data_IF_655185054465
#
_entry.id   IF_655185054465
#
_cell.length_a   1.000
_cell.length_b   1.000
_cell.length_c   1.000
_cell.angle_alpha   90.00
_cell.angle_beta   90.00
_cell.angle_gamma   90.00
#
_symmetry.space_group_name_H-M   'P 1'
#
loop_
_entity.id
_entity.type
_entity.pdbx_description
1 polymer ?
#
# COMPACT_ATOMS: atom_id res chain seq x y z
N UNK A 1 25.48 5.52 -15.16
CA UNK A 1 23.90 6.04 -14.72
C UNK A 1 23.97 5.51 -13.67
N UNK A 2 23.56 5.90 -12.43
CA UNK A 2 22.95 5.53 -11.69
C UNK A 2 21.97 5.65 -11.40
N UNK A 3 21.07 4.40 -11.47
CA UNK A 3 19.54 3.65 -10.64
C UNK A 3 19.22 4.43 -9.13
N UNK A 4 19.28 5.33 -9.32
CA UNK A 4 18.75 5.56 -7.77
C UNK A 4 17.19 5.11 -7.33
N UNK A 5 17.26 3.71 -7.18
CA UNK A 5 16.65 3.67 -6.18
C UNK A 5 15.84 4.22 -5.04
N UNK A 6 14.34 4.45 -4.81
CA UNK A 6 14.19 5.20 -3.90
C UNK A 6 14.10 5.05 -3.13
N UNK A 7 14.34 5.63 -1.55
CA UNK A 7 14.53 4.89 -0.40
C UNK A 7 12.96 5.14 -0.02
N UNK A 8 13.01 3.78 1.58
CA UNK A 8 11.70 3.65 2.24
C UNK A 8 10.73 5.32 2.46
N UNK A 9 11.52 6.15 2.83
CA UNK A 9 10.59 7.32 3.22
C UNK A 9 10.21 8.08 2.18
N UNK A 10 10.98 7.84 0.51
CA UNK A 10 10.14 8.26 -0.43
C UNK A 10 9.31 7.71 -1.22
N UNK A 11 9.42 6.30 -0.66
CA UNK A 11 8.22 5.54 -0.92
C UNK A 11 7.15 5.85 -0.62
N UNK A 12 6.84 6.13 1.14
CA UNK A 12 5.95 6.40 1.53
C UNK A 12 5.47 8.03 1.35
N UNK A 13 6.20 8.88 1.16
CA UNK A 13 5.74 9.89 0.81
C UNK A 13 5.38 10.30 -0.91
N UNK A 14 5.36 9.21 -1.97
CA UNK A 14 5.04 9.63 -3.07
C UNK A 14 3.70 8.73 -2.89
N UNK A 15 3.22 7.41 -1.76
CA UNK A 15 2.29 7.16 -1.38
C UNK A 15 1.18 8.27 -1.37
N UNK A 16 1.61 8.96 -0.10
CA UNK A 16 0.70 9.60 0.61
C UNK A 16 0.58 10.72 -0.71
N UNK A 17 1.32 11.43 -1.12
CA UNK A 17 0.92 12.30 -2.40
C UNK A 17 -0.40 11.56 -3.34
N UNK A 18 0.07 10.44 -3.79
CA UNK A 18 -0.88 9.12 -4.54
C UNK A 18 -2.47 9.69 -4.10
N UNK A 19 -2.37 9.23 -2.70
CA UNK A 19 -3.82 9.37 -2.48
C UNK A 19 -4.44 10.77 -2.49
N UNK A 20 -3.85 11.53 -1.91
CA UNK A 20 -4.43 13.06 -1.70
C UNK A 20 -4.32 13.24 -2.89
N UNK A 21 -4.08 13.17 -4.34
CA UNK A 21 -4.63 13.42 -5.32
C UNK A 21 -5.30 12.47 -5.97
N UNK A 22 -5.73 11.49 -5.60
CA UNK A 22 -6.82 10.53 -6.57
C UNK A 22 -8.17 11.03 -5.91
N UNK A 23 -8.47 11.24 -3.83
CA UNK A 23 -9.64 11.53 -3.51
C UNK A 23 -9.84 13.13 -3.71
N UNK A 24 -10.96 13.02 -4.08
CA UNK A 24 -11.42 14.52 -4.76
C UNK A 24 -12.32 15.28 -3.47
N UNK A 25 -12.56 14.51 -2.66
CA UNK A 25 -13.59 14.57 -1.34
C UNK A 25 -12.79 15.16 -0.38
N UNK A 26 -13.57 15.89 0.50
CA UNK A 26 -12.85 15.60 2.22
C UNK A 26 -13.03 14.04 3.08
N UNK A 27 -11.90 13.91 3.31
CA UNK A 27 -11.63 12.41 4.13
C UNK A 27 -11.31 12.41 5.50
N UNK A 28 -11.38 11.91 6.42
CA UNK A 28 -10.62 11.73 7.88
C UNK A 28 -9.35 10.64 7.94
N UNK A 29 -9.79 9.57 6.88
CA UNK A 29 -8.74 8.10 6.86
C UNK A 29 -8.55 7.88 5.49
N UNK A 30 -6.90 7.49 4.70
CA UNK A 30 -7.34 6.87 3.99
C UNK A 30 -6.90 5.48 4.10
N UNK A 31 -7.02 4.12 3.09
CA UNK A 31 -6.27 3.02 3.34
C UNK A 31 -5.93 2.30 2.07
N UNK A 32 -4.91 2.42 2.06
CA UNK A 32 -4.14 0.73 0.96
C UNK A 32 -3.66 -0.33 1.24
N UNK A 33 -4.55 -1.33 1.19
CA UNK A 33 -4.39 -2.91 1.46
C UNK A 33 -3.74 -3.42 0.07
N UNK A 34 -2.66 -4.15 0.23
CA UNK A 34 -1.85 -4.80 -0.35
C UNK A 34 -1.55 -5.69 -0.52
N UNK A 35 -1.65 -7.29 -0.96
CA UNK A 35 -1.54 -8.44 -1.07
C UNK A 35 -0.53 -8.91 -2.44
N UNK A 36 0.87 -9.55 -2.03
CA UNK A 36 2.24 -9.56 -2.63
C UNK A 36 2.01 -11.45 -2.91
N UNK A 37 1.76 -11.58 -4.19
CA UNK A 37 2.43 -12.93 -4.28
C UNK A 37 3.10 -13.38 -5.10
N UNK A 38 4.17 -12.92 -4.92
CA UNK A 38 5.36 -13.35 -5.52
C UNK A 38 5.49 -12.47 -6.63
N UNK A 39 4.86 -12.99 -8.02
CA UNK A 39 4.94 -12.64 -9.04
C UNK A 39 3.51 -11.20 -9.32
N UNK A 40 2.43 -11.37 -8.93
CA UNK A 40 1.51 -10.32 -8.85
C UNK A 40 1.10 -10.21 -7.99
N UNK A 41 0.20 -9.08 -7.50
CA UNK A 41 -0.58 -8.21 -6.54
C UNK A 41 -1.73 -7.88 -6.48
N UNK A 42 -2.54 -7.92 -5.45
CA UNK A 42 -3.65 -7.51 -5.53
C UNK A 42 -3.73 -6.04 -4.64
N UNK A 43 -4.72 -5.36 -5.10
CA UNK A 43 -4.66 -3.94 -3.75
C UNK A 43 -6.16 -3.62 -4.13
N UNK A 44 -6.45 -2.59 -2.88
CA UNK A 44 -7.62 -1.72 -2.54
C UNK A 44 -7.41 -0.74 -2.03
N UNK A 45 -7.83 0.58 -2.78
CA UNK A 45 -7.84 1.64 -1.84
C UNK A 45 -9.15 1.88 -1.20
N UNK A 46 -9.27 2.54 -0.02
CA UNK A 46 -10.34 3.07 0.64
C UNK A 46 -10.71 4.17 1.63
N UNK A 47 -11.37 4.83 1.50
CA UNK A 47 -11.09 6.36 2.68
C UNK A 47 -12.42 6.53 3.12
N UNK A 48 -12.32 6.86 4.34
CA UNK A 48 -13.70 7.61 5.51
C UNK A 48 -13.74 8.45 4.93
N UNK A 49 -14.87 9.20 4.44
CA UNK A 49 -15.88 10.53 4.22
C UNK A 49 -15.55 11.32 5.63
N UNK A 50 -14.96 12.58 5.71
CA UNK A 50 -15.57 13.68 6.31
C UNK A 50 -16.98 13.80 6.88
N UNK A 51 -17.67 13.60 5.95
CA UNK A 51 -19.63 13.52 5.97
C UNK A 51 -19.95 12.51 6.60
N UNK A 52 -19.18 11.79 7.08
CA UNK A 52 -19.77 10.85 7.86
C UNK A 52 -20.48 9.45 6.88
N UNK A 53 -20.33 9.53 5.85
CA UNK A 53 -20.42 8.82 4.88
C UNK A 53 -19.94 7.20 4.92
N UNK A 54 -20.46 6.36 4.47
CA UNK A 54 -19.82 4.65 4.10
C UNK A 54 -18.75 5.30 3.53
N UNK A 55 -17.68 4.03 4.33
CA UNK A 55 -16.22 3.78 3.69
C UNK A 55 -16.41 3.54 1.92
N UNK A 56 -15.68 4.48 1.63
CA UNK A 56 -15.73 4.29 -0.13
C UNK A 56 -14.84 3.93 -0.88
N UNK A 57 -14.69 3.20 -1.85
CA UNK A 57 -13.27 2.85 -2.49
C UNK A 57 -12.90 4.07 -3.29
N UNK A 58 -11.69 4.33 -4.00
CA UNK A 58 -10.82 5.16 -4.47
C UNK A 58 -9.79 4.50 -5.21
N UNK A 59 -9.25 4.73 -6.60
CA UNK A 59 -8.75 4.12 -7.75
C UNK A 59 -6.78 4.43 -6.94
N UNK A 60 -6.15 3.40 -6.59
CA UNK A 60 -4.86 3.49 -5.66
C UNK A 60 -4.31 3.83 -6.95
N UNK A 61 -4.20 3.27 -8.15
CA UNK A 61 -3.39 3.97 -9.23
C UNK A 61 -2.38 2.55 -9.69
N UNK A 62 -1.91 2.32 -11.15
CA UNK A 62 -0.66 1.41 -11.02
C UNK A 62 0.19 2.29 -10.67
N UNK A 63 0.70 3.90 -10.62
CA UNK A 63 1.88 4.23 -9.95
C UNK A 63 2.57 3.54 -8.25
N UNK A 64 1.27 3.85 -7.59
CA UNK A 64 1.12 3.07 -5.82
C UNK A 64 1.23 1.90 -6.08
N UNK A 65 0.77 0.75 -7.07
CA UNK A 65 1.16 -0.79 -7.19
C UNK A 65 2.70 -0.90 -7.11
N UNK A 66 3.69 -0.13 -7.91
CA UNK A 66 5.07 -0.34 -8.25
C UNK A 66 5.97 0.43 -7.27
N UNK A 67 5.24 1.14 -6.40
CA UNK A 67 5.35 1.86 -5.29
C UNK A 67 5.68 0.95 -4.06
N UNK A 68 4.49 -0.15 -3.67
CA UNK A 68 4.60 -1.16 -3.05
C UNK A 68 5.30 -2.01 -3.41
N UNK A 69 5.44 -2.52 -4.39
CA UNK A 69 6.07 -3.60 -5.11
C UNK A 69 7.51 -3.65 -4.62
N UNK A 70 7.97 -2.23 -4.85
CA UNK A 70 9.09 -2.03 -4.34
C UNK A 70 9.99 -1.63 -3.38
N UNK A 71 8.78 -1.28 -2.43
CA UNK A 71 8.84 -1.40 -0.98
C UNK A 71 9.07 -2.68 -0.23
N UNK A 72 8.47 -3.55 -0.86
CA UNK A 72 8.42 -5.24 -0.63
C UNK A 72 9.90 -5.63 -0.70
N UNK A 73 10.71 -5.23 -2.17
CA UNK A 73 11.92 -5.43 -2.54
C UNK A 73 12.80 -5.33 -1.84
N UNK A 74 12.83 -3.65 -1.32
CA UNK A 74 14.05 -2.72 -0.53
C UNK A 74 14.03 -3.29 0.97
N UNK A 75 12.36 -4.07 1.23
CA UNK A 75 12.33 -4.23 2.88
C UNK A 75 12.75 -5.74 3.05
N UNK A 76 12.55 -6.21 2.31
CA UNK A 76 12.26 -8.46 2.04
C UNK A 76 13.58 -8.89 2.62
N UNK A 77 15.29 -7.75 2.13
CA UNK A 77 16.32 -7.87 2.35
C UNK A 77 17.09 -7.57 4.38
N UNK A 78 15.95 -6.99 4.83
CA UNK A 78 16.29 -6.05 6.08
C UNK A 78 15.43 -6.59 7.35
N UNK A 79 14.04 -7.08 6.68
CA UNK A 79 12.94 -7.26 7.45
C UNK A 79 12.63 -8.44 7.67
N UNK A 80 11.84 -9.05 8.45
CA UNK A 80 10.73 -9.95 8.52
C UNK A 80 10.02 -10.29 6.70
N UNK A 81 10.39 -11.20 5.84
CA UNK A 81 9.41 -11.13 4.73
C UNK A 81 7.35 -11.00 5.37
N UNK A 82 7.22 -10.12 3.95
CA UNK A 82 5.87 -9.79 4.10
C UNK A 82 5.18 -10.04 3.11
N UNK A 83 3.96 -10.84 2.83
CA UNK A 83 3.26 -10.44 1.77
C UNK A 83 1.90 -9.88 2.00
N UNK A 84 1.45 -9.17 3.35
CA UNK A 84 0.47 -8.32 3.18
C UNK A 84 0.99 -6.82 3.87
N UNK A 85 0.49 -5.57 2.94
CA UNK A 85 0.82 -4.39 3.54
C UNK A 85 -0.57 -3.41 3.68
N UNK A 86 -0.67 -3.18 4.82
CA UNK A 86 -1.57 -1.81 5.30
C UNK A 86 -0.91 -0.19 5.00
N UNK A 87 -1.53 0.27 4.47
CA UNK A 87 -1.02 1.76 4.44
C UNK A 87 -2.00 2.55 5.18
N UNK A 88 -1.45 3.52 5.51
CA UNK A 88 -2.92 4.02 6.47
C UNK A 88 -2.33 5.91 6.97
N UNK A 89 -3.61 6.45 5.67
CA UNK A 89 -2.65 7.92 5.88
C UNK A 89 -3.93 8.56 6.23
N UNK A 90 -4.21 9.60 7.74
CA UNK A 90 -4.69 10.49 8.13
C UNK A 90 -4.68 11.69 7.37
N UNK A 91 -5.98 12.04 7.40
CA UNK A 91 -6.02 14.09 6.85
C UNK A 91 -4.99 15.15 7.28
N UNK A 92 -4.85 14.73 8.37
CA UNK A 92 -3.84 15.60 8.92
C UNK A 92 -2.06 14.96 9.01
N UNK A 93 -2.09 14.21 7.80
CA UNK A 93 -0.26 13.72 7.49
C UNK A 93 0.23 12.81 8.40
N UNK A 94 -0.42 12.36 9.34
CA UNK A 94 -0.24 11.43 10.15
C UNK A 94 -0.36 9.89 9.21
N UNK A 95 0.88 9.25 9.11
CA UNK A 95 0.68 7.77 8.65
C UNK A 95 1.04 6.79 9.24
N UNK A 96 0.65 5.39 9.06
CA UNK A 96 1.74 4.39 9.46
C UNK A 96 1.48 2.77 7.95
N UNK A 97 2.65 1.97 8.57
CA UNK A 97 2.56 1.47 7.72
C UNK A 97 2.79 -0.18 8.25
N UNK A 98 1.91 -0.97 8.91
CA UNK A 98 1.51 -2.44 8.89
C UNK A 98 2.24 -3.53 8.48
N UNK A 99 3.38 -4.38 8.39
CA UNK A 99 3.80 -5.69 7.15
C UNK A 99 2.96 -6.80 8.06
N UNK A 100 2.49 -7.58 7.35
CA UNK A 100 1.69 -9.28 7.91
C UNK A 100 2.48 -10.22 6.80
N UNK A 101 2.80 -11.24 7.58
CA UNK A 101 3.35 -12.65 6.82
C UNK A 101 1.79 -13.32 7.18
N UNK A 102 1.07 -13.40 5.65
CA UNK A 102 -0.15 -14.21 5.70
C UNK A 102 0.28 -15.61 5.37
N UNK A 103 -0.01 -16.45 6.03
CA UNK A 103 0.12 -17.89 6.19
C UNK A 103 -0.73 -18.79 5.02
N UNK A 104 -1.82 -18.42 5.14
CA UNK A 104 -2.89 -19.10 4.46
C UNK A 104 -3.16 -18.61 3.09
N UNK A 105 -2.82 -17.12 2.81
CA UNK A 105 -2.53 -16.44 1.27
C UNK A 105 -1.27 -17.65 0.93
N UNK A 106 -0.20 -17.46 1.47
CA UNK A 106 1.22 -18.37 0.87
C UNK A 106 0.84 -19.90 0.13
N UNK A 107 0.06 -20.70 1.28
CA UNK A 107 -0.62 -21.54 0.99
C UNK A 107 -1.62 -21.89 0.04
N UNK A 108 -2.11 -21.44 -0.26
CA UNK A 108 -3.02 -21.03 -1.50
C UNK A 108 -2.31 -20.66 -2.43
N UNK A 109 -1.52 -19.72 -2.76
CA UNK A 109 -0.05 -19.81 -4.07
C UNK A 109 0.37 -21.10 -3.96
N UNK A 110 1.00 -21.44 -3.18
CA UNK A 110 1.44 -22.68 -3.66
C UNK A 110 0.97 -23.96 -3.85
N UNK A 111 -0.70 -24.15 -3.52
CA UNK A 111 -1.14 -25.17 -4.41
C UNK A 111 -1.73 -24.55 -5.20
N UNK A 112 -1.88 -23.73 -5.89
CA UNK A 112 -2.35 -23.17 -7.22
C UNK A 112 -1.16 -22.97 -8.04
N UNK A 113 -0.15 -23.35 -8.09
CA UNK A 113 1.42 -22.80 -8.81
C UNK A 113 1.84 -24.15 -9.41
#
# INVERSE_FOLDING_TARGET
MVNMSLTVDQIYEKIADNIVSSIDQKWEAAFIDFLYFGDAAEYKGTYIPEDGSEKTEFKVGYKNYKLLKELNLLTSTTQEPWNHARYVLSHNGEFSVTFEWDQDLTDEIEANS
#
